data_IF_047033749665
#
_entry.id   IF_047033749665
#
_cell.length_a   1.000
_cell.length_b   1.000
_cell.length_c   1.000
_cell.angle_alpha   90.00
_cell.angle_beta   90.00
_cell.angle_gamma   90.00
#
_symmetry.space_group_name_H-M   'P 1'
#
loop_
_entity.id
_entity.type
_entity.pdbx_description
1 polymer ?
#
# COMPACT_ATOMS: atom_id res chain seq x y z
N UNK A 1 -26.75 7.89 -10.38
CA UNK A 1 -28.31 7.14 -10.15
C UNK A 1 -27.98 6.11 -9.32
N UNK A 2 -28.91 6.22 -8.43
CA UNK A 2 -29.48 4.85 -7.52
C UNK A 2 -29.93 3.73 -8.76
N UNK A 3 -28.92 1.94 -9.08
CA UNK A 3 -29.43 1.40 -9.59
C UNK A 3 -30.49 0.70 -8.61
N UNK A 4 -31.74 0.66 -9.48
CA UNK A 4 -32.77 -0.29 -8.89
C UNK A 4 -32.01 -1.51 -8.89
N UNK A 5 -32.09 -2.28 -7.90
CA UNK A 5 -32.04 -3.82 -7.63
C UNK A 5 -33.32 -4.98 -8.12
N UNK A 6 -32.71 -5.40 -9.06
CA UNK A 6 -33.70 -6.39 -9.63
C UNK A 6 -33.15 -7.60 -8.45
N UNK A 7 -34.30 -7.98 -7.94
CA UNK A 7 -34.43 -9.71 -7.02
C UNK A 7 -33.44 -10.79 -8.26
N UNK A 8 -32.70 -11.35 -7.57
CA UNK A 8 -32.32 -12.61 -8.23
C UNK A 8 -32.79 -13.27 -7.67
N UNK A 9 -33.47 -14.77 -8.04
CA UNK A 9 -34.36 -15.57 -7.60
C UNK A 9 -33.03 -16.76 -8.10
N UNK A 10 -32.49 -17.09 -6.81
CA UNK A 10 -31.55 -18.03 -6.97
C UNK A 10 -30.80 -19.05 -8.02
N UNK A 11 -31.24 -18.80 -9.21
CA UNK A 11 -31.24 -19.99 -9.99
C UNK A 11 -30.39 -19.01 -11.21
N UNK A 12 -30.43 -17.57 -11.48
CA UNK A 12 -29.67 -17.27 -12.81
C UNK A 12 -28.42 -16.65 -12.37
N UNK A 13 -27.66 -16.92 -13.62
CA UNK A 13 -26.34 -16.22 -14.00
C UNK A 13 -26.04 -14.97 -13.40
N UNK A 14 -25.48 -13.97 -12.53
CA UNK A 14 -25.63 -12.80 -12.16
C UNK A 14 -25.25 -12.04 -13.59
N UNK A 15 -23.98 -12.46 -13.99
CA UNK A 15 -23.35 -11.95 -15.26
C UNK A 15 -21.95 -11.99 -14.86
N UNK A 16 -21.71 -12.65 -16.31
CA UNK A 16 -20.45 -12.98 -17.01
C UNK A 16 -19.14 -11.82 -16.95
N UNK A 17 -17.78 -11.84 -16.49
CA UNK A 17 -17.02 -10.41 -17.03
C UNK A 17 -15.70 -11.12 -17.51
N UNK A 18 -15.32 -11.09 -18.81
CA UNK A 18 -14.32 -11.32 -18.96
C UNK A 18 -13.71 -10.16 -19.72
N UNK A 19 -11.76 -10.45 -19.41
CA UNK A 19 -11.44 -9.04 -20.16
C UNK A 19 -9.53 -9.19 -20.25
N UNK A 20 -9.22 -8.69 -21.21
CA UNK A 20 -8.25 -8.90 -22.06
C UNK A 20 -7.23 -8.32 -21.25
N UNK A 21 -5.79 -8.62 -20.44
CA UNK A 21 -5.09 -8.25 -19.51
C UNK A 21 -3.63 -7.74 -20.60
N UNK A 22 -3.50 -7.43 -21.04
CA UNK A 22 -2.40 -7.21 -22.06
C UNK A 22 -0.91 -6.60 -21.27
N UNK A 23 -0.15 -7.08 -21.20
CA UNK A 23 1.17 -6.93 -20.65
C UNK A 23 2.71 -6.85 -21.70
N UNK A 24 3.27 -5.71 -21.66
CA UNK A 24 4.16 -5.13 -22.43
C UNK A 24 5.33 -4.71 -21.52
N UNK A 25 6.48 -4.89 -21.94
CA UNK A 25 7.73 -4.74 -21.51
C UNK A 25 8.99 -4.48 -22.10
N UNK A 26 9.58 -3.58 -22.11
CA UNK A 26 10.51 -2.80 -23.27
C UNK A 26 12.03 -2.72 -22.08
N UNK A 27 13.38 -3.86 -22.48
CA UNK A 27 14.53 -3.67 -22.06
C UNK A 27 15.45 -3.39 -22.99
N UNK A 28 15.60 -1.73 -22.52
CA UNK A 28 16.77 -1.28 -23.77
C UNK A 28 18.68 -0.97 -22.71
N UNK A 29 19.18 -1.48 -22.66
CA UNK A 29 20.76 -1.42 -22.84
C UNK A 29 20.89 -0.02 -23.05
N UNK A 30 21.47 0.67 -22.28
CA UNK A 30 22.21 2.33 -22.43
C UNK A 30 23.74 2.82 -22.15
N UNK A 31 24.03 1.07 -21.83
CA UNK A 31 25.49 1.33 -21.40
C UNK A 31 26.16 -0.23 -21.17
N UNK A 32 26.74 -0.53 -20.73
CA UNK A 32 27.38 -2.05 -20.18
C UNK A 32 26.73 -1.78 -18.89
N UNK A 33 26.57 -0.83 -17.94
CA UNK A 33 25.92 -1.61 -16.15
C UNK A 33 24.44 -0.44 -16.51
N UNK A 34 24.13 -0.14 -17.73
CA UNK A 34 22.46 0.63 -17.38
C UNK A 34 21.64 0.58 -18.40
N UNK A 35 20.48 0.88 -17.96
CA UNK A 35 19.67 -0.04 -18.76
C UNK A 35 18.41 0.97 -18.35
N UNK A 36 17.13 1.38 -19.55
CA UNK A 36 16.10 1.76 -19.49
C UNK A 36 15.09 0.81 -20.08
N UNK A 37 13.77 0.75 -18.61
CA UNK A 37 12.74 -0.10 -18.63
C UNK A 37 11.76 0.21 -19.37
N UNK A 38 10.80 0.33 -19.77
CA UNK A 38 9.18 0.76 -19.82
C UNK A 38 7.95 -0.21 -19.37
N UNK A 39 7.00 -0.69 -19.37
CA UNK A 39 6.24 -0.97 -19.31
C UNK A 39 4.79 -0.33 -19.07
N UNK A 40 4.15 -1.37 -19.79
CA UNK A 40 2.76 -1.23 -19.73
C UNK A 40 1.77 -2.39 -19.28
N UNK A 41 0.95 -2.39 -18.59
CA UNK A 41 0.28 -3.64 -18.20
C UNK A 41 -1.36 -3.34 -17.82
N UNK A 42 -2.53 -4.25 -18.11
CA UNK A 42 -3.81 -3.91 -17.41
C UNK A 42 -4.00 -5.16 -16.44
N UNK A 43 -4.92 -4.90 -15.42
CA UNK A 43 -5.51 -5.65 -14.41
C UNK A 43 -6.78 -5.69 -14.35
N UNK A 44 -7.03 -6.24 -14.06
CA UNK A 44 -8.71 -6.23 -13.71
C UNK A 44 -9.08 -7.01 -12.48
N UNK A 45 -9.89 -6.49 -11.38
CA UNK A 45 -10.15 -6.77 -10.13
C UNK A 45 -11.58 -7.29 -10.00
N UNK A 46 -11.74 -8.45 -10.03
CA UNK A 46 -13.47 -9.43 -9.87
C UNK A 46 -14.05 -8.99 -8.40
N UNK A 47 -12.59 -8.91 -7.30
CA UNK A 47 -13.37 -9.29 -5.97
C UNK A 47 -12.84 -7.74 -5.34
N UNK A 48 -14.10 -6.74 -4.58
CA UNK A 48 -13.95 -5.50 -4.30
C UNK A 48 -13.86 -5.71 -2.35
N UNK A 49 -13.23 -4.76 -2.09
CA UNK A 49 -13.11 -4.62 -0.48
C UNK A 49 -13.91 -3.42 -0.22
N UNK A 50 -14.71 -3.21 0.61
CA UNK A 50 -15.79 -2.28 1.17
C UNK A 50 -15.37 -2.10 2.59
N UNK A 51 -14.69 -1.03 3.13
CA UNK A 51 -14.71 -0.94 4.51
C UNK A 51 -14.53 0.76 4.96
N UNK A 52 -15.18 0.95 5.68
CA UNK A 52 -15.40 2.18 5.77
C UNK A 52 -14.24 3.18 7.23
N UNK A 53 -13.09 1.52 7.45
CA UNK A 53 -12.39 1.95 8.66
C UNK A 53 -10.80 2.03 7.67
N UNK A 54 -9.28 3.06 8.08
CA UNK A 54 -8.44 3.06 7.85
C UNK A 54 -7.73 1.66 7.75
N UNK A 55 -8.02 1.11 8.73
CA UNK A 55 -7.31 -0.21 9.34
C UNK A 55 -8.52 -1.39 8.72
N UNK A 56 -7.43 -2.65 8.65
CA UNK A 56 -8.46 -3.63 8.11
C UNK A 56 -9.14 -4.15 9.53
N UNK A 57 -10.69 -4.56 9.32
CA UNK A 57 -11.49 -5.03 10.07
C UNK A 57 -12.00 -6.09 10.45
N UNK A 58 -12.50 -6.77 10.86
CA UNK A 58 -13.30 -8.10 11.25
C UNK A 58 -14.97 -7.83 10.16
N UNK A 59 -15.13 -6.26 10.00
CA UNK A 59 -16.42 -6.00 9.68
C UNK A 59 -16.35 -5.49 7.99
N UNK A 60 -14.93 -5.64 7.63
CA UNK A 60 -14.98 -5.37 6.20
C UNK A 60 -15.71 -6.39 4.95
N UNK A 61 -16.37 -5.76 4.72
CA UNK A 61 -17.53 -6.30 3.30
C UNK A 61 -16.24 -6.48 1.88
N UNK A 62 -16.10 -8.31 2.25
CA UNK A 62 -15.80 -8.23 0.63
C UNK A 62 -16.75 -8.85 -0.49
N UNK A 63 -16.85 -7.88 -1.87
CA UNK A 63 -17.97 -8.03 -2.68
C UNK A 63 -17.53 -8.78 -4.01
N UNK A 64 -17.97 -9.43 -4.46
CA UNK A 64 -17.54 -10.02 -6.41
C UNK A 64 -18.13 -8.67 -7.10
N UNK A 65 -17.77 -8.98 -8.03
CA UNK A 65 -18.45 -7.96 -9.45
C UNK A 65 -19.93 -8.68 -9.34
N UNK A 66 -20.98 -7.75 -9.97
CA UNK A 66 -22.14 -8.07 -9.58
C UNK A 66 -22.50 -7.56 -11.22
N UNK A 67 -23.62 -7.30 -11.20
CA UNK A 67 -24.73 -6.62 -12.27
C UNK A 67 -24.58 -4.85 -12.30
N UNK A 68 -24.53 -4.94 -10.55
CA UNK A 68 -24.44 -3.42 -10.31
C UNK A 68 -22.77 -2.60 -10.20
N UNK A 69 -22.31 -3.93 -9.63
CA UNK A 69 -20.89 -3.16 -9.80
C UNK A 69 -19.85 -3.84 -10.55
N UNK A 70 -19.46 -3.01 -11.52
CA UNK A 70 -18.32 -3.27 -12.20
C UNK A 70 -16.84 -4.30 -11.81
N UNK A 71 -16.60 -4.87 -12.83
CA UNK A 71 -14.78 -4.90 -12.72
C UNK A 71 -14.01 -3.50 -12.25
N UNK A 72 -13.22 -3.55 -11.92
CA UNK A 72 -12.21 -2.41 -11.50
C UNK A 72 -11.24 -2.65 -12.77
N UNK A 73 -10.50 -1.66 -13.38
CA UNK A 73 -9.71 -1.83 -14.13
C UNK A 73 -8.44 -0.89 -14.02
N UNK A 74 -6.95 -1.31 -14.10
CA UNK A 74 -5.66 -0.73 -13.94
C UNK A 74 -5.31 -0.46 -14.90
N UNK A 75 -4.61 0.39 -15.53
CA UNK A 75 -3.98 0.90 -16.68
C UNK A 75 -2.52 1.26 -15.91
N UNK A 76 -1.57 0.38 -16.14
CA UNK A 76 -0.48 0.92 -15.35
C UNK A 76 1.00 1.18 -16.52
N UNK A 77 1.56 2.21 -15.89
CA UNK A 77 2.64 2.41 -17.29
C UNK A 77 3.75 3.07 -16.14
N UNK A 78 4.96 2.37 -16.57
CA UNK A 78 6.01 2.46 -16.01
C UNK A 78 7.45 3.19 -16.70
N UNK A 79 8.37 3.69 -16.51
CA UNK A 79 9.62 4.23 -16.76
C UNK A 79 10.55 3.98 -15.98
N UNK A 80 11.64 3.17 -15.55
CA UNK A 80 12.97 3.54 -15.28
C UNK A 80 13.99 3.28 -15.49
N UNK A 81 14.87 4.30 -15.09
CA UNK A 81 16.20 3.97 -15.33
C UNK A 81 16.94 3.51 -14.20
N UNK A 82 17.83 2.29 -14.54
CA UNK A 82 18.72 1.33 -13.82
C UNK A 82 20.17 1.37 -14.09
N UNK A 83 21.02 1.71 -12.80
CA UNK A 83 22.35 1.60 -13.10
C UNK A 83 22.88 1.00 -12.10
N UNK A 84 24.45 0.06 -12.39
CA UNK A 84 25.06 -0.47 -11.38
C UNK A 84 26.49 0.07 -11.56
N UNK A 85 26.79 0.22 -10.50
CA UNK A 85 28.03 1.00 -10.44
C UNK A 85 29.48 0.12 -9.63
N UNK A 86 30.98 0.49 -10.09
CA UNK A 86 31.22 0.10 -8.96
C UNK A 86 31.90 -1.16 -9.43
N UNK A 87 31.74 -2.21 -10.23
CA UNK A 87 31.97 -3.73 -10.68
C UNK A 87 30.46 -4.11 -9.99
N UNK A 88 28.99 -3.73 -9.70
CA UNK A 88 27.72 -4.18 -9.03
C UNK A 88 27.88 -4.16 -7.67
N UNK A 89 28.87 -3.37 -6.92
CA UNK A 89 29.25 -2.78 -5.51
C UNK A 89 27.96 -2.29 -5.08
N UNK A 90 27.43 -1.02 -6.18
CA UNK A 90 26.39 -0.29 -5.69
C UNK A 90 25.41 -0.66 -7.30
N UNK A 91 24.06 -0.46 -6.75
CA UNK A 91 22.97 -0.74 -7.91
C UNK A 91 22.12 0.89 -7.50
N UNK A 92 21.70 1.41 -7.91
CA UNK A 92 20.47 2.68 -8.37
C UNK A 92 19.46 2.24 -9.20
N UNK A 93 18.01 2.89 -9.09
CA UNK A 93 17.12 3.29 -10.07
C UNK A 93 16.53 4.52 -9.75
N UNK A 94 15.69 4.62 -10.42
CA UNK A 94 14.30 5.74 -10.54
C UNK A 94 13.54 5.38 -11.50
N UNK A 95 12.51 5.27 -10.91
CA UNK A 95 11.18 4.89 -11.50
C UNK A 95 10.02 5.83 -11.55
N UNK A 96 9.46 5.94 -12.31
CA UNK A 96 8.22 6.88 -12.58
C UNK A 96 6.60 5.84 -13.25
N UNK A 97 5.69 6.30 -12.25
CA UNK A 97 4.80 5.09 -12.43
C UNK A 97 3.61 6.44 -12.18
N UNK A 98 2.56 5.92 -13.46
CA UNK A 98 0.99 6.40 -13.75
C UNK A 98 0.49 4.73 -13.56
N UNK A 99 -0.93 4.98 -12.57
CA UNK A 99 -2.36 4.41 -12.98
C UNK A 99 -3.59 5.31 -13.33
N UNK A 100 -4.21 4.93 -14.41
CA UNK A 100 -5.22 5.38 -14.70
C UNK A 100 -6.29 3.96 -13.93
N UNK A 101 -7.21 4.44 -13.25
CA UNK A 101 -8.05 3.34 -13.07
C UNK A 101 -10.01 3.52 -12.96
N UNK A 102 -10.21 2.58 -13.62
CA UNK A 102 -11.78 2.93 -13.74
C UNK A 102 -12.50 1.79 -12.98
N UNK A 103 -14.19 2.06 -13.07
CA UNK A 103 -14.68 1.42 -12.16
C UNK A 103 -14.70 1.66 -11.01
N UNK A 104 -13.60 2.57 -10.06
CA UNK A 104 -13.48 2.46 -8.82
C UNK A 104 -14.71 2.52 -7.87
N UNK A 105 -14.96 1.80 -6.93
CA UNK A 105 -16.08 2.17 -5.61
C UNK A 105 -15.41 2.73 -4.78
N UNK A 106 -16.86 3.82 -3.98
CA UNK A 106 -16.60 3.95 -3.06
C UNK A 106 -18.35 3.60 -2.35
N UNK A 107 -18.78 4.30 -1.26
CA UNK A 107 -19.98 4.43 -0.58
C UNK A 107 -20.39 5.72 -0.40
N UNK A 108 -21.56 5.85 -0.31
CA UNK A 108 -22.35 7.14 0.05
C UNK A 108 -21.86 7.75 1.85
N UNK A 109 -21.95 9.23 1.88
CA UNK A 109 -21.76 9.40 3.47
C UNK A 109 -22.92 8.74 4.06
N UNK A 110 -22.70 8.40 5.51
CA UNK A 110 -23.35 7.58 5.59
C UNK A 110 -24.06 6.28 6.07
N UNK A 111 -23.43 5.88 4.65
CA UNK A 111 -23.69 4.42 4.22
C UNK A 111 -23.70 3.17 4.85
N UNK A 112 -24.69 2.52 5.40
CA UNK A 112 -24.46 1.20 6.22
C UNK A 112 -24.44 0.03 5.55
N UNK A 113 -23.15 -0.48 5.71
CA UNK A 113 -22.10 -1.39 5.18
C UNK A 113 -21.92 -2.51 5.83
N UNK A 114 -23.15 -2.52 7.45
CA UNK A 114 -22.75 -3.87 7.97
C UNK A 114 -24.33 -4.12 8.10
N UNK A 115 -24.51 -5.68 7.97
CA UNK A 115 -25.38 -6.57 7.91
C UNK A 115 -26.76 -5.81 7.08
N UNK A 116 -26.48 -4.90 5.61
CA UNK A 116 -27.10 -4.24 4.80
C UNK A 116 -27.53 -5.02 3.46
N UNK A 117 -28.34 -6.11 3.22
CA UNK A 117 -28.62 -6.78 2.27
C UNK A 117 -28.60 -5.71 0.90
N UNK A 118 -28.94 -4.60 0.83
CA UNK A 118 -28.98 -3.80 -0.02
C UNK A 118 -27.85 -2.84 -0.22
N UNK A 119 -26.72 -3.16 0.21
CA UNK A 119 -25.66 -1.86 0.24
C UNK A 119 -25.00 -1.58 -0.97
N UNK A 120 -25.20 -2.34 -2.04
CA UNK A 120 -25.02 -2.06 -3.65
C UNK A 120 -25.78 -0.88 -4.01
N UNK A 121 -26.68 -0.43 -2.91
CA UNK A 121 -27.55 0.90 -3.51
C UNK A 121 -26.82 2.28 -3.16
N UNK A 122 -25.72 1.72 -2.04
CA UNK A 122 -25.02 2.58 -1.23
C UNK A 122 -23.71 2.62 -1.70
N UNK A 123 -23.63 2.26 -2.84
CA UNK A 123 -22.34 2.45 -3.82
C UNK A 123 -22.05 3.67 -5.25
N UNK A 124 -21.32 4.36 -5.08
CA UNK A 124 -21.09 4.70 -6.07
C UNK A 124 -20.04 4.27 -7.05
N UNK A 125 -19.57 4.90 -8.31
CA UNK A 125 -18.95 4.27 -8.95
C UNK A 125 -18.15 5.56 -9.80
N UNK A 126 -16.89 5.68 -10.02
CA UNK A 126 -16.47 6.56 -10.76
C UNK A 126 -14.73 6.34 -11.16
N UNK A 127 -13.85 7.32 -10.99
CA UNK A 127 -12.51 6.63 -11.81
C UNK A 127 -11.75 7.06 -10.62
N UNK A 128 -9.89 6.49 -10.95
CA UNK A 128 -8.80 7.23 -9.65
C UNK A 128 -7.71 6.80 -10.80
N UNK A 129 -6.32 7.65 -9.65
CA UNK A 129 -5.21 7.39 -10.46
C UNK A 129 -4.48 7.31 -9.25
N UNK A 130 -3.35 6.55 -9.77
CA UNK A 130 -2.48 6.86 -8.60
C UNK A 130 -0.72 6.83 -9.83
N UNK A 131 0.01 7.91 -9.15
CA UNK A 131 0.99 8.38 -9.80
C UNK A 131 2.27 8.48 -8.61
N UNK A 132 3.40 8.47 -9.15
CA UNK A 132 4.79 8.71 -8.61
C UNK A 132 6.17 8.51 -8.76
N UNK A 133 6.61 8.82 -7.83
CA UNK A 133 8.67 8.27 -8.65
C UNK A 133 9.37 7.77 -7.03
N UNK A 134 9.68 6.57 -7.93
CA UNK A 134 10.42 5.48 -6.47
C UNK A 134 12.01 5.95 -6.88
N UNK A 135 12.49 5.69 -5.95
CA UNK A 135 14.14 6.02 -6.06
C UNK A 135 14.71 4.75 -4.87
N UNK A 136 15.97 3.73 -5.62
CA UNK A 136 15.99 3.06 -4.87
C UNK A 136 17.76 3.32 -4.78
N UNK A 137 17.98 2.87 -3.95
CA UNK A 137 20.11 2.87 -3.60
C UNK A 137 20.21 1.70 -2.98
N UNK A 138 21.62 0.71 -3.48
CA UNK A 138 21.37 -0.64 -2.65
C UNK A 138 22.99 -0.69 -2.88
N UNK A 139 23.42 -1.37 -1.63
CA UNK A 139 25.34 -1.36 -1.51
C UNK A 139 25.58 -3.09 -1.33
N UNK A 140 25.43 -3.84 -2.06
CA UNK A 140 25.93 -5.08 -1.82
C UNK A 140 27.33 -5.94 -1.91
N UNK A 141 28.33 -4.86 -1.82
CA UNK A 141 29.63 -5.67 -1.19
C UNK A 141 30.29 -4.98 -0.30
N UNK A 142 31.05 -5.42 0.71
CA UNK A 142 31.80 -4.94 2.16
C UNK A 142 31.43 -5.56 2.78
N UNK A 143 31.79 -4.55 4.31
CA UNK A 143 31.28 -4.58 5.67
C UNK A 143 29.98 -4.14 5.68
N UNK A 144 29.94 -2.78 5.66
CA UNK A 144 28.52 -2.42 4.98
C UNK A 144 27.62 -2.48 3.76
N UNK A 145 26.64 -3.10 4.15
CA UNK A 145 25.77 -3.57 2.66
C UNK A 145 24.24 -3.19 3.52
N UNK A 146 23.39 -2.80 2.44
CA UNK A 146 22.00 -2.39 2.76
C UNK A 146 21.31 -2.14 1.38
N UNK A 147 20.07 -0.94 1.39
CA UNK A 147 19.83 -0.69 0.85
C UNK A 147 18.72 0.86 1.61
N UNK A 148 18.51 1.70 0.45
CA UNK A 148 17.97 2.87 1.06
C UNK A 148 16.46 2.73 -0.23
N UNK A 149 15.68 3.02 0.22
CA UNK A 149 14.05 3.05 -0.64
C UNK A 149 13.56 4.28 -0.60
N UNK A 150 12.89 5.53 -1.38
CA UNK A 150 12.60 6.37 -0.90
C UNK A 150 11.01 6.49 -2.06
N UNK A 151 9.80 6.77 -1.49
CA UNK A 151 8.95 7.25 -2.91
C UNK A 151 7.87 7.86 -2.49
N UNK A 152 7.97 8.68 -3.44
CA UNK A 152 6.95 10.01 -3.59
C UNK A 152 5.58 9.51 -4.34
N UNK A 153 4.54 9.38 -4.10
CA UNK A 153 3.44 9.31 -4.62
C UNK A 153 2.09 10.12 -4.02
N UNK A 154 1.25 9.66 -5.04
CA UNK A 154 -0.11 9.61 -5.00
C UNK A 154 -1.14 9.18 -5.39
N UNK A 155 -2.67 8.60 -4.59
CA UNK A 155 -3.61 7.62 -4.96
C UNK A 155 -5.13 8.57 -4.99
N UNK A 156 -5.16 8.51 -5.86
CA UNK A 156 -6.54 9.79 -6.20
C UNK A 156 -7.87 8.87 -6.22
N UNK A 157 -9.07 9.04 -5.94
CA UNK A 157 -10.25 9.19 -6.36
C UNK A 157 -11.53 10.18 -6.89
N UNK A 158 -11.92 10.18 -7.84
CA UNK A 158 -12.88 11.09 -8.69
C UNK A 158 -14.17 10.69 -8.60
N UNK A 159 -15.19 10.64 -8.02
CA UNK A 159 -16.63 9.52 -8.08
C UNK A 159 -17.47 10.65 -7.68
N UNK A 160 -18.44 10.96 -8.61
CA UNK A 160 -19.76 11.98 -8.46
C UNK A 160 -20.41 11.27 -7.43
N UNK A 161 -20.99 12.09 -6.62
CA UNK A 161 -21.63 11.93 -5.10
C UNK A 161 -21.19 12.23 -3.71
N UNK A 162 -19.35 12.06 -4.58
CA UNK A 162 -18.31 12.40 -3.36
C UNK A 162 -17.33 13.40 -3.67
N UNK A 163 -17.27 14.26 -2.59
CA UNK A 163 -16.53 15.36 -2.41
C UNK A 163 -16.50 16.45 -3.64
N UNK A 164 -17.80 16.79 -3.98
CA UNK A 164 -18.32 17.74 -5.10
C UNK A 164 -18.07 16.97 -6.29
N UNK A 165 -17.16 16.22 -6.49
CA UNK A 165 -16.96 16.02 -7.62
C UNK A 165 -15.86 15.99 -7.69
N UNK A 166 -14.49 16.75 -6.43
CA UNK A 166 -13.26 16.84 -6.61
C UNK A 166 -12.33 15.84 -6.68
N UNK A 167 -11.09 15.37 -6.89
CA UNK A 167 -10.29 14.76 -6.13
C UNK A 167 -10.00 14.86 -5.24
N UNK A 168 -9.93 12.98 -4.92
CA UNK A 168 -9.81 12.91 -3.01
C UNK A 168 -8.92 11.90 -3.33
N UNK A 169 -7.59 11.75 -1.29
CA UNK A 169 -7.16 10.83 -1.28
C UNK A 169 -7.54 9.24 -1.37
N UNK A 170 -7.25 8.39 -1.75
CA UNK A 170 -7.61 6.83 -0.96
C UNK A 170 -7.36 6.77 0.16
N UNK A 171 -7.90 5.80 0.66
CA UNK A 171 -7.72 5.54 2.20
C UNK A 171 -6.35 4.74 2.73
N UNK A 172 -5.65 4.38 1.60
CA UNK A 172 -4.07 4.19 1.48
C UNK A 172 -3.30 4.70 0.65
N UNK A 173 -3.62 6.26 0.61
CA UNK A 173 -2.44 7.18 0.23
C UNK A 173 -1.49 7.35 1.26
N UNK A 174 -0.37 7.23 0.88
CA UNK A 174 0.81 7.48 1.43
C UNK A 174 2.00 8.29 0.88
N UNK A 175 1.90 9.98 1.18
CA UNK A 175 2.66 10.51 -0.32
C UNK A 175 4.25 10.49 0.37
N UNK A 176 4.87 9.97 0.87
CA UNK A 176 6.00 9.45 1.22
C UNK A 176 6.29 8.19 2.03
N UNK A 177 6.89 7.23 1.50
CA UNK A 177 7.20 5.98 2.37
C UNK A 177 8.88 5.95 1.88
N UNK A 178 9.95 6.00 3.11
CA UNK A 178 10.90 6.43 3.06
C UNK A 178 11.68 4.71 3.95
N UNK A 179 12.83 4.00 3.68
CA UNK A 179 12.94 3.00 3.99
C UNK A 179 14.53 2.79 3.95
N UNK A 180 14.85 2.14 5.12
CA UNK A 180 16.42 1.74 5.07
C UNK A 180 16.89 0.66 5.90
N UNK A 181 17.29 -0.16 5.17
CA UNK A 181 17.65 -1.46 5.76
C UNK A 181 19.15 -1.23 5.60
N UNK A 182 20.13 -1.70 6.62
CA UNK A 182 21.46 -1.81 6.81
C UNK A 182 21.95 -3.05 7.54
N UNK A 183 23.11 -3.79 6.79
CA UNK A 183 23.94 -4.42 7.73
C UNK A 183 25.36 -3.99 7.83
N UNK A 184 25.92 -4.25 8.98
CA UNK A 184 27.20 -4.37 9.18
C UNK A 184 27.94 -5.39 10.00
N UNK A 185 29.21 -5.79 8.91
CA UNK A 185 29.91 -7.20 9.09
C UNK A 185 30.76 -6.35 10.41
N UNK A 186 30.89 -6.62 11.70
CA UNK A 186 31.86 -5.71 12.41
C UNK A 186 33.04 -7.22 12.02
N UNK A 187 32.82 -8.49 11.94
CA UNK A 187 34.20 -9.23 11.66
C UNK A 187 33.01 -10.51 11.03
N UNK A 188 33.72 -11.60 10.83
CA UNK A 188 32.74 -12.85 10.19
C UNK A 188 31.92 -13.69 11.38
N UNK A 189 31.78 -13.15 12.61
CA UNK A 189 30.69 -13.59 13.54
C UNK A 189 29.64 -12.95 13.45
N UNK A 190 30.08 -11.73 14.30
CA UNK A 190 29.02 -10.26 14.57
C UNK A 190 28.99 -9.57 13.08
N UNK A 191 27.95 -9.42 13.36
CA UNK A 191 27.21 -8.30 12.14
C UNK A 191 26.02 -7.50 13.08
N UNK A 192 25.73 -6.21 12.86
CA UNK A 192 24.85 -5.54 13.12
C UNK A 192 23.78 -5.53 11.99
N UNK A 193 22.52 -5.65 12.39
CA UNK A 193 21.67 -5.06 11.41
C UNK A 193 20.76 -4.10 12.17
N UNK A 194 19.85 -3.09 11.17
CA UNK A 194 18.90 -2.03 11.09
C UNK A 194 18.31 -1.70 10.64
N UNK A 195 17.12 -1.85 10.29
CA UNK A 195 16.16 -1.62 9.95
C UNK A 195 14.74 -0.29 10.08
N UNK A 196 15.35 0.76 9.26
CA UNK A 196 14.11 2.49 9.67
C UNK A 196 12.76 1.84 8.79
N UNK A 197 11.85 2.96 9.11
CA UNK A 197 10.52 3.01 8.13
C UNK A 197 10.13 3.89 8.67
N UNK A 198 9.65 4.88 7.61
CA UNK A 198 8.63 6.27 7.32
C UNK A 198 7.77 6.31 6.45
N UNK A 199 6.45 6.67 6.76
CA UNK A 199 4.97 6.36 6.18
C UNK A 199 4.65 7.43 6.57
N UNK A 200 3.96 8.33 5.32
CA UNK A 200 2.98 9.32 6.03
C UNK A 200 1.45 8.57 6.43
N UNK A 201 0.96 9.62 7.17
CA UNK A 201 -0.08 9.21 7.76
C UNK A 201 -1.34 8.55 6.20
N UNK A 202 -2.17 7.57 6.80
CA UNK A 202 -3.30 7.45 5.75
C UNK A 202 -4.25 8.22 6.04
N UNK A 203 -4.89 8.73 4.90
CA UNK A 203 -5.83 9.65 4.94
C UNK A 203 -7.08 9.04 6.01
N UNK A 204 -8.16 10.07 6.38
CA UNK A 204 -9.11 9.72 7.12
C UNK A 204 -10.17 10.76 7.07
N UNK A 205 -11.37 10.37 7.02
CA UNK A 205 -12.38 11.06 7.56
C UNK A 205 -12.82 11.41 8.83
N UNK A 206 -12.99 12.53 9.03
CA UNK A 206 -13.23 13.57 10.58
C UNK A 206 -14.73 13.63 9.87
N UNK A 207 -15.78 13.57 11.32
CA UNK A 207 -16.92 14.22 11.69
C UNK A 207 -17.21 15.31 11.29
N UNK A 208 -17.30 16.40 10.52
CA UNK A 208 -17.25 18.03 10.21
C UNK A 208 -18.21 18.45 11.31
N UNK A 209 -19.66 17.79 11.60
CA UNK A 209 -20.59 18.49 12.42
C UNK A 209 -21.31 17.17 13.00
N UNK A 210 -22.09 18.14 13.92
CA UNK A 210 -22.81 16.75 14.53
C UNK A 210 -24.12 17.52 15.27
N UNK A 211 -25.21 16.31 15.39
CA UNK A 211 -26.68 17.14 15.07
C UNK A 211 -26.91 15.78 16.44
N UNK A 212 -27.46 16.40 17.72
CA UNK A 212 -28.17 15.93 18.69
C UNK A 212 -29.58 15.71 18.64
N UNK A 213 -29.90 14.24 18.84
CA UNK A 213 -31.38 13.37 18.76
C UNK A 213 -31.31 12.70 20.37
N UNK A 214 -32.58 13.26 20.94
CA UNK A 214 -33.17 12.95 22.35
C UNK A 214 -32.01 12.79 23.16
N UNK A 215 -30.99 14.10 23.19
CA UNK A 215 -29.85 14.08 24.06
C UNK A 215 -28.47 13.76 23.25
N UNK A 216 -29.24 12.71 22.63
CA UNK A 216 -27.29 11.89 21.66
C UNK A 216 -26.73 12.90 20.84
N UNK A 217 -25.02 13.13 21.02
CA UNK A 217 -24.01 13.72 19.86
C UNK A 217 -24.65 12.58 18.87
N UNK A 218 -24.69 12.95 17.51
CA UNK A 218 -24.64 11.86 16.95
C UNK A 218 -23.72 12.80 15.35
N UNK A 219 -22.09 12.36 15.47
CA UNK A 219 -21.42 12.70 13.98
C UNK A 219 -21.85 12.74 13.00
N UNK A 220 -21.82 13.69 12.29
CA UNK A 220 -21.74 13.94 10.71
C UNK A 220 -20.74 14.11 9.88
N UNK A 221 -21.03 13.44 8.44
CA UNK A 221 -20.39 13.92 7.63
C UNK A 221 -20.30 15.15 6.64
N UNK A 222 -20.00 15.94 6.31
CA UNK A 222 -19.94 16.55 4.89
C UNK A 222 -19.68 15.61 3.82
N UNK A 223 -20.22 15.56 2.69
CA UNK A 223 -19.75 14.80 1.32
C UNK A 223 -18.49 15.92 1.09
N UNK A 224 -18.07 16.91 1.26
CA UNK A 224 -17.22 17.71 0.74
C UNK A 224 -15.63 17.70 1.82
N UNK A 225 -15.78 16.17 2.78
CA UNK A 225 -14.60 16.75 3.67
C UNK A 225 -14.29 14.96 3.69
N UNK A 226 -14.35 14.12 2.74
CA UNK A 226 -13.80 13.08 2.50
C UNK A 226 -12.56 12.43 2.40
N UNK A 227 -12.09 12.43 3.34
CA UNK A 227 -10.23 11.65 3.99
C UNK A 227 -9.46 13.02 3.48
N UNK A 228 -10.22 14.46 4.11
CA UNK A 228 -8.54 15.29 3.88
C UNK A 228 -7.67 15.67 5.16
N UNK A 229 -8.10 14.62 6.26
CA UNK A 229 -7.50 14.30 7.30
C UNK A 229 -6.65 13.57 7.26
N UNK A 230 -5.19 13.48 7.70
CA UNK A 230 -4.13 12.18 7.95
C UNK A 230 -3.89 11.97 9.25
N UNK A 231 -3.81 10.48 9.94
CA UNK A 231 -3.92 9.89 11.08
C UNK A 231 -1.99 10.26 11.16
N UNK A 232 -1.31 10.52 12.64
CA UNK A 232 0.01 10.94 12.56
C UNK A 232 1.12 9.94 11.50
N UNK A 233 2.11 10.68 11.28
CA UNK A 233 2.69 9.56 10.90
C UNK A 233 3.62 8.58 11.36
N UNK A 234 3.79 7.16 10.73
CA UNK A 234 4.39 6.41 10.92
C UNK A 234 5.58 5.92 11.12
N UNK A 235 6.44 5.90 11.68
CA UNK A 235 8.14 5.27 12.05
C UNK A 235 8.35 4.15 12.91
N UNK A 236 9.15 3.62 12.42
CA UNK A 236 9.60 2.20 13.32
C UNK A 236 10.80 2.29 13.64
N UNK A 237 12.23 2.33 14.08
CA UNK A 237 13.52 1.58 14.37
C UNK A 237 13.39 0.40 14.83
N UNK A 238 14.46 -0.86 14.00
CA UNK A 238 14.04 -1.79 14.58
C UNK A 238 15.91 -2.15 14.39
N UNK A 239 16.77 -2.98 15.57
CA UNK A 239 18.46 -2.89 15.68
C UNK A 239 18.38 -4.49 15.79
N UNK A 240 19.57 -5.67 15.23
CA UNK A 240 19.65 -6.48 15.93
C UNK A 240 21.21 -7.10 15.55
N UNK A 241 21.45 -7.63 16.23
CA UNK A 241 23.00 -8.40 16.45
C UNK A 241 22.61 -9.84 15.90
N UNK A 242 23.41 -10.22 15.01
CA UNK A 242 23.80 -11.64 14.40
C UNK A 242 25.16 -11.97 14.73
N UNK A 243 25.22 -13.34 16.09
CA UNK A 243 26.72 -13.75 16.34
C UNK A 243 26.69 -15.20 15.79
N UNK A 244 27.37 -15.09 14.57
CA UNK A 244 27.27 -16.44 14.38
C UNK A 244 28.49 -17.64 15.04
N UNK A 245 27.98 -18.77 15.03
CA UNK A 245 28.95 -19.75 15.74
C UNK A 245 30.44 -20.03 15.42
N UNK A 246 31.08 -20.50 15.83
CA UNK A 246 32.74 -20.67 15.01
C UNK A 246 32.20 -22.03 13.85
N UNK A 247 33.19 -21.72 12.74
CA UNK A 247 33.20 -22.49 11.82
C UNK A 247 33.90 -23.64 11.76
N UNK A 248 35.05 -23.43 12.83
CA UNK A 248 35.85 -24.62 13.20
C UNK A 248 36.32 -25.15 14.67
N UNK A 249 36.25 -26.32 14.68
CA UNK A 249 36.39 -26.74 16.00
C UNK A 249 37.94 -26.54 16.44
N UNK A 250 38.40 -26.77 17.81
CA UNK A 250 39.87 -26.32 18.30
C UNK A 250 40.47 -27.13 17.85
N UNK A 251 40.58 -28.39 17.30
CA UNK A 251 41.35 -29.04 16.48
C UNK A 251 41.27 -28.54 15.18
N UNK A 252 40.98 -27.94 14.65
CA UNK A 252 40.60 -27.11 13.38
C UNK A 252 40.23 -27.91 12.41
N UNK A 253 39.12 -28.61 12.58
CA UNK A 253 37.99 -29.50 12.02
C UNK A 253 36.97 -28.61 11.54
N UNK A 254 36.22 -28.66 10.24
CA UNK A 254 35.38 -28.18 10.16
C UNK A 254 33.85 -28.20 11.01
N UNK A 255 33.06 -27.71 11.42
CA UNK A 255 31.77 -27.96 11.89
C UNK A 255 30.78 -28.09 10.94
N UNK A 256 30.04 -29.75 11.41
CA UNK A 256 29.23 -30.34 10.44
C UNK A 256 28.02 -28.93 10.93
N UNK A 257 27.66 -28.45 11.96
CA UNK A 257 26.54 -27.33 11.91
C UNK A 257 27.03 -26.64 11.90
N UNK A 258 25.97 -25.22 10.98
CA UNK A 258 26.32 -23.49 11.41
C UNK A 258 25.30 -23.35 12.39
N UNK A 259 25.71 -22.66 13.72
CA UNK A 259 24.99 -22.06 14.32
C UNK A 259 25.21 -20.63 14.40
N UNK A 260 23.47 -19.81 14.69
CA UNK A 260 23.68 -18.77 15.07
C UNK A 260 22.42 -18.01 15.95
N UNK A 261 23.17 -16.87 16.61
CA UNK A 261 22.21 -16.65 17.55
C UNK A 261 21.92 -15.18 16.75
N UNK A 262 20.71 -14.72 17.06
CA UNK A 262 20.35 -13.25 16.76
C UNK A 262 19.21 -12.98 17.81
N UNK A 263 20.03 -11.35 18.38
CA UNK A 263 19.23 -11.21 19.94
C UNK A 263 18.99 -9.71 18.84
N UNK A 264 17.54 -8.75 18.92
CA UNK A 264 17.37 -7.92 17.93
C UNK A 264 16.12 -7.27 18.97
N UNK A 265 15.90 -6.19 19.09
CA UNK A 265 14.93 -4.99 19.55
C UNK A 265 13.76 -4.09 18.60
N UNK A 266 12.74 -4.59 18.52
CA UNK A 266 12.17 -4.00 17.80
C UNK A 266 11.50 -2.65 18.45
N UNK A 267 11.29 -1.42 17.37
CA UNK A 267 10.96 -0.52 17.77
C UNK A 267 11.63 0.14 19.37
N UNK A 268 12.79 0.74 19.09
CA UNK A 268 14.05 1.04 19.90
C UNK A 268 13.40 1.89 20.61
N UNK A 269 12.98 2.66 20.09
CA UNK A 269 12.80 4.63 20.63
C UNK A 269 11.07 4.12 21.36
N UNK A 270 10.51 3.45 21.01
CA UNK A 270 8.68 2.92 21.74
C UNK A 270 8.04 4.02 21.23
N UNK A 271 8.30 4.23 19.75
CA UNK A 271 7.05 5.41 19.16
C UNK A 271 5.99 4.39 19.05
N UNK A 272 4.90 4.99 19.51
CA UNK A 272 3.51 4.78 20.06
C UNK A 272 2.71 5.23 18.56
N UNK A 273 2.92 3.76 17.01
CA UNK A 273 2.00 4.63 16.37
C UNK A 273 0.84 4.24 16.29
N UNK A 274 0.12 5.10 15.81
CA UNK A 274 -1.30 5.03 15.97
C UNK A 274 -2.03 3.76 14.52
N UNK A 275 -2.64 2.84 15.22
CA UNK A 275 -3.47 1.57 14.42
C UNK A 275 -4.71 1.81 13.84
N UNK A 276 -5.31 3.08 14.30
CA UNK A 276 -7.11 3.43 13.65
C UNK A 276 -7.06 4.62 14.97
N UNK A 277 -8.26 5.89 14.70
CA UNK A 277 -8.47 6.96 14.99
C UNK A 277 -10.07 6.11 14.90
N UNK A 278 -10.78 6.51 16.28
CA UNK A 278 -12.20 6.05 16.65
C UNK A 278 -12.45 7.98 17.41
N UNK A 279 -13.92 7.99 17.58
CA UNK A 279 -14.19 9.23 18.51
C UNK A 279 -15.16 8.63 19.08
N UNK A 280 -15.09 8.67 20.60
CA UNK A 280 -16.28 8.47 21.83
C UNK A 280 -16.72 9.79 21.57
N UNK A 281 -18.33 9.68 22.50
CA UNK A 281 -18.98 10.51 22.89
C UNK A 281 -18.19 10.66 24.33
#
# INVERSE_FOLDING_TARGET
PLVSETPVDGKDNIKSYSSLEPRISLNIKSGKFSAIKASYNRMTQYIHLLSNTAASSSLDVWTPSTNNIRPEFADSYVLGYFKNFSNNKFEASVEVYYKDLKNQIDYIDGADLLINKYFEGDLLSGIGRAYGVEFLIKKNRGKFNGWVSYTAGRSELKIDGINEFNWYPTRYDQTHNFKITSTYKINDRIQLSGNFVYLTGTPVTFPSSKFVIQGFAIPHNSSSARHQFRIPDYHRLDLSVTINGKKEKKNGEVRKNDSSLIIGVYNVYNRRNPFSIYFSQ
#
